data_IF_835085830926
#
_entry.id   IF_835085830926
#
_cell.length_a   1.000
_cell.length_b   1.000
_cell.length_c   1.000
_cell.angle_alpha   90.00
_cell.angle_beta   90.00
_cell.angle_gamma   90.00
#
_symmetry.space_group_name_H-M   'P 1'
#
loop_
_entity.id
_entity.type
_entity.pdbx_description
1 polymer ?
#
# COMPACT_ATOMS: atom_id res chain seq x y z
N UNK A 1 19.93 53.28 47.90
CA UNK A 1 21.09 53.50 47.41
C UNK A 1 20.91 55.14 47.28
N UNK A 2 22.80 55.80 47.67
CA UNK A 2 22.48 57.25 47.70
C UNK A 2 22.65 57.72 45.87
N UNK A 3 21.62 58.20 45.55
CA UNK A 3 21.93 59.07 44.14
C UNK A 3 23.47 59.40 44.52
N UNK A 4 24.18 59.06 43.26
CA UNK A 4 25.54 59.75 42.94
C UNK A 4 25.67 61.21 42.83
N UNK A 5 26.09 62.22 43.23
CA UNK A 5 26.32 63.90 42.54
C UNK A 5 27.00 63.90 41.84
N UNK A 6 26.46 64.91 41.18
CA UNK A 6 27.05 65.41 39.55
C UNK A 6 28.83 66.01 40.03
N UNK A 7 29.57 65.52 39.01
CA UNK A 7 31.18 65.66 39.54
C UNK A 7 31.31 65.37 37.84
N UNK A 8 32.90 66.25 37.43
CA UNK A 8 33.54 66.22 36.41
C UNK A 8 33.70 64.86 36.12
N UNK A 9 33.84 63.76 36.93
CA UNK A 9 34.14 62.37 36.22
C UNK A 9 32.92 61.27 36.12
N UNK A 10 31.86 62.70 36.66
CA UNK A 10 30.41 61.66 37.23
C UNK A 10 29.52 62.18 36.27
N UNK A 11 29.53 62.78 35.19
CA UNK A 11 28.48 63.49 34.15
C UNK A 11 28.18 62.65 33.35
N UNK A 12 27.15 62.45 32.33
CA UNK A 12 26.39 61.99 31.31
C UNK A 12 27.37 61.86 29.81
N UNK A 13 28.24 63.04 29.56
CA UNK A 13 29.48 62.87 28.61
C UNK A 13 30.54 61.98 28.72
N UNK A 14 31.25 62.22 30.32
CA UNK A 14 32.35 61.65 30.42
C UNK A 14 32.29 60.08 30.49
N UNK A 15 31.12 59.08 30.96
CA UNK A 15 30.85 58.03 31.41
C UNK A 15 30.30 57.98 30.02
N UNK A 16 29.46 58.26 28.92
CA UNK A 16 28.94 57.81 27.92
C UNK A 16 28.68 58.63 26.93
N UNK A 17 30.00 58.94 26.26
CA UNK A 17 30.33 59.79 24.96
C UNK A 17 30.21 59.65 23.45
N UNK A 18 29.51 57.95 23.75
CA UNK A 18 28.97 57.36 22.27
C UNK A 18 27.66 57.25 22.23
N UNK A 19 27.24 57.57 23.63
CA UNK A 19 25.24 57.82 23.59
C UNK A 19 25.39 59.40 23.61
N UNK A 20 26.24 60.09 24.01
CA UNK A 20 26.00 61.39 24.44
C UNK A 20 25.83 62.05 22.50
N UNK A 21 26.73 61.38 21.41
CA UNK A 21 26.72 61.81 20.48
C UNK A 21 25.44 61.54 19.82
N UNK A 22 24.45 61.16 20.33
CA UNK A 22 22.96 60.65 20.15
C UNK A 22 21.63 61.72 20.56
N UNK A 23 22.64 62.87 21.55
CA UNK A 23 22.04 64.24 22.22
C UNK A 23 21.48 65.11 20.75
N UNK A 24 19.94 65.68 21.14
CA UNK A 24 19.28 66.30 20.27
C UNK A 24 19.73 67.80 20.75
N UNK A 25 20.41 68.25 20.19
CA UNK A 25 21.31 69.50 20.84
C UNK A 25 20.23 70.86 20.50
N UNK A 26 19.42 70.65 19.60
CA UNK A 26 18.56 71.19 19.20
C UNK A 26 17.11 71.81 19.51
N UNK A 27 16.86 70.46 20.89
CA UNK A 27 15.35 70.44 21.12
C UNK A 27 15.62 70.32 22.54
N UNK A 28 17.43 70.43 23.31
CA UNK A 28 17.42 70.73 24.29
C UNK A 28 18.19 71.45 24.51
N UNK A 29 17.73 72.54 24.56
CA UNK A 29 18.51 74.01 24.17
C UNK A 29 19.10 74.75 25.36
N UNK A 30 18.33 73.99 26.48
CA UNK A 30 18.82 74.59 28.22
C UNK A 30 19.58 73.13 28.82
N UNK A 31 19.90 72.66 28.11
CA UNK A 31 20.11 70.97 28.96
C UNK A 31 21.33 70.25 28.32
N UNK A 32 22.92 70.38 28.89
CA UNK A 32 23.63 69.66 27.82
C UNK A 32 24.21 68.34 28.87
N UNK A 33 24.78 67.52 27.59
CA UNK A 33 25.17 66.24 28.92
C UNK A 33 26.17 66.09 29.81
N UNK A 34 27.10 67.11 29.88
CA UNK A 34 27.98 67.48 30.79
C UNK A 34 27.22 67.69 32.07
N UNK A 35 25.76 68.27 32.20
CA UNK A 35 24.91 68.97 33.48
C UNK A 35 24.15 68.01 33.89
N UNK A 36 24.35 66.76 33.28
CA UNK A 36 23.25 65.53 34.41
C UNK A 36 24.26 64.57 34.74
N UNK A 37 23.57 63.48 35.17
CA UNK A 37 24.26 62.18 35.79
C UNK A 37 23.83 60.97 34.83
N UNK A 38 24.30 60.33 34.42
CA UNK A 38 23.66 58.86 33.95
C UNK A 38 22.44 58.32 34.95
N UNK A 39 22.28 58.38 35.79
CA UNK A 39 21.32 57.77 36.30
C UNK A 39 19.83 58.88 36.35
N UNK A 40 19.95 60.10 35.88
CA UNK A 40 19.10 61.08 35.30
C UNK A 40 17.25 60.38 34.94
N UNK A 41 16.55 60.51 35.50
CA UNK A 41 14.72 60.09 35.18
C UNK A 41 14.25 61.37 34.26
N UNK A 42 15.26 62.71 33.95
CA UNK A 42 14.90 63.47 33.07
C UNK A 42 14.42 62.98 31.78
N UNK A 43 13.61 63.23 30.97
CA UNK A 43 12.99 63.62 29.77
C UNK A 43 14.30 64.05 28.64
N UNK A 44 15.12 63.54 28.02
CA UNK A 44 15.83 64.19 27.12
C UNK A 44 15.37 63.82 25.59
N UNK A 45 15.70 64.77 24.88
CA UNK A 45 15.61 64.15 23.52
C UNK A 45 16.79 63.64 22.89
N UNK A 46 16.76 62.52 21.96
CA UNK A 46 17.66 61.97 21.32
C UNK A 46 17.58 61.88 20.56
N UNK A 47 18.49 61.98 19.02
CA UNK A 47 18.41 61.70 17.80
C UNK A 47 19.34 60.55 17.17
N UNK A 48 18.98 59.58 16.29
CA UNK A 48 19.76 58.67 15.89
C UNK A 48 20.97 58.99 14.74
N UNK A 49 21.48 57.79 13.99
CA UNK A 49 22.63 57.92 12.76
C UNK A 49 21.56 58.06 11.89
N UNK A 50 20.18 57.86 11.64
CA UNK A 50 19.24 57.50 10.33
C UNK A 50 18.21 58.80 10.80
N UNK A 51 18.23 59.80 11.84
CA UNK A 51 17.71 60.95 12.10
C UNK A 51 16.05 60.60 12.90
N UNK A 52 15.69 59.64 13.45
CA UNK A 52 14.96 59.61 14.30
C UNK A 52 15.08 60.48 15.77
N UNK A 53 14.14 60.60 15.92
CA UNK A 53 14.16 61.65 17.15
C UNK A 53 12.98 61.26 18.26
N UNK A 54 13.72 61.19 19.48
CA UNK A 54 12.66 60.30 20.70
C UNK A 54 13.04 60.74 21.81
N UNK A 55 12.20 61.00 23.14
CA UNK A 55 12.40 61.34 24.16
C UNK A 55 12.39 60.22 25.04
N UNK A 56 13.67 59.96 25.74
CA UNK A 56 13.57 58.81 27.04
C UNK A 56 14.66 59.27 28.15
N UNK A 57 14.64 58.83 29.29
CA UNK A 57 15.68 59.38 30.20
C UNK A 57 16.72 58.55 30.23
N UNK A 58 18.33 59.34 30.29
CA UNK A 58 19.43 58.99 30.34
C UNK A 58 19.45 57.65 30.65
N UNK A 59 18.93 57.40 32.26
CA UNK A 59 19.10 55.97 32.73
C UNK A 59 18.68 55.05 31.85
N UNK A 60 17.66 54.66 31.34
CA UNK A 60 16.71 54.30 30.07
C UNK A 60 17.91 53.72 28.80
N UNK A 61 19.04 55.00 28.72
CA UNK A 61 19.76 54.71 27.51
C UNK A 61 21.08 54.16 27.89
N UNK A 62 21.56 54.58 29.44
CA UNK A 62 22.69 53.64 30.01
C UNK A 62 22.22 52.15 30.04
N UNK A 63 20.81 51.86 30.48
CA UNK A 63 20.21 50.30 31.12
C UNK A 63 19.94 49.50 29.32
N UNK A 64 20.84 50.22 28.26
CA UNK A 64 20.84 49.36 26.91
C UNK A 64 19.75 49.84 25.77
N UNK A 65 18.80 50.92 26.55
CA UNK A 65 17.53 50.99 25.60
C UNK A 65 18.07 52.00 24.63
N UNK A 66 18.05 51.82 22.70
CA UNK A 66 18.38 52.45 22.28
C UNK A 66 17.60 53.21 21.50
N UNK A 67 17.43 53.71 20.42
CA UNK A 67 16.24 54.22 19.56
C UNK A 67 15.26 53.13 19.47
N UNK A 68 14.05 53.57 19.86
CA UNK A 68 12.44 52.54 19.57
C UNK A 68 12.19 52.44 18.00
N UNK A 69 12.39 53.16 17.23
CA UNK A 69 12.43 52.72 15.54
C UNK A 69 13.47 52.35 15.25
N UNK A 70 14.39 52.03 15.12
CA UNK A 70 15.50 51.29 14.93
C UNK A 70 15.24 50.22 15.33
N UNK A 71 14.53 49.97 16.59
CA UNK A 71 14.61 48.62 17.09
C UNK A 71 13.43 48.20 16.74
N UNK A 72 12.53 48.52 16.07
CA UNK A 72 10.78 48.73 15.47
C UNK A 72 9.84 47.95 16.81
N UNK A 73 10.02 48.79 17.55
CA UNK A 73 9.27 49.07 18.92
C UNK A 73 7.73 50.26 18.56
N UNK A 74 8.44 51.43 17.53
CA UNK A 74 7.55 52.51 17.32
C UNK A 74 8.24 52.63 15.88
N UNK A 75 6.69 52.80 14.91
CA UNK A 75 6.81 53.18 13.80
C UNK A 75 7.07 54.40 13.33
N UNK A 76 7.87 54.54 12.12
CA UNK A 76 8.62 55.32 11.17
C UNK A 76 8.68 55.36 9.62
N UNK A 77 8.83 56.33 9.10
CA UNK A 77 8.64 56.32 7.61
C UNK A 77 9.90 55.13 6.96
N UNK A 78 10.57 54.84 7.92
CA UNK A 78 11.80 53.81 7.18
C UNK A 78 11.50 52.49 7.39
N UNK A 79 10.41 51.97 8.59
CA UNK A 79 10.56 50.86 9.29
C UNK A 79 9.14 50.22 9.63
N UNK A 80 8.23 50.81 8.40
CA UNK A 80 6.81 50.25 8.54
C UNK A 80 6.48 49.16 7.31
N UNK A 81 5.60 48.53 7.81
CA UNK A 81 4.81 47.52 7.19
C UNK A 81 5.17 47.73 5.47
N UNK A 82 4.33 48.67 5.27
CA UNK A 82 4.22 49.65 3.53
C UNK A 82 5.57 49.39 3.12
N UNK A 83 6.34 50.02 3.96
CA UNK A 83 7.89 50.46 3.20
C UNK A 83 8.87 48.95 2.94
N UNK A 84 8.52 48.44 3.80
CA UNK A 84 9.46 47.55 4.24
C UNK A 84 9.23 46.16 3.49
N UNK A 85 7.72 45.79 3.71
CA UNK A 85 7.11 44.41 3.01
C UNK A 85 5.84 45.11 1.90
N UNK A 86 5.67 45.45 0.84
CA UNK A 86 4.99 46.29 0.18
C UNK A 86 4.03 44.93 -0.80
N UNK A 87 4.53 43.54 -0.64
CA UNK A 87 4.03 42.94 -1.60
C UNK A 87 2.92 42.31 -0.60
N UNK A 88 3.11 42.16 0.97
CA UNK A 88 2.19 41.89 1.93
C UNK A 88 1.09 43.10 1.82
N UNK A 89 1.81 44.03 2.56
CA UNK A 89 0.94 45.81 2.47
C UNK A 89 -0.46 45.48 1.60
N UNK A 90 -0.06 44.63 0.23
CA UNK A 90 -1.02 44.64 -0.66
C UNK A 90 -2.41 43.87 -0.21
N UNK A 91 -1.99 42.98 0.57
CA UNK A 91 -3.40 41.90 0.69
C UNK A 91 -3.59 42.38 2.82
N UNK A 92 -3.61 43.70 2.48
CA UNK A 92 -4.49 44.79 3.67
C UNK A 92 -5.65 44.85 3.41
N UNK A 93 -7.18 44.45 4.87
CA UNK A 93 -8.31 44.94 4.42
C UNK A 93 -8.34 46.40 4.70
N UNK A 94 -8.26 47.39 4.07
CA UNK A 94 -8.45 48.43 4.57
C UNK A 94 -9.91 48.90 4.91
N UNK A 95 -11.40 47.92 4.78
CA UNK A 95 -12.51 48.39 5.07
C UNK A 95 -12.62 47.66 6.44
N UNK A 96 -12.13 46.88 6.68
CA UNK A 96 -12.16 45.79 7.98
C UNK A 96 -10.94 46.86 9.38
N UNK A 97 -9.73 47.31 8.79
CA UNK A 97 -8.46 47.43 9.67
C UNK A 97 -9.11 48.81 10.26
N UNK A 98 -10.35 49.74 9.36
CA UNK A 98 -10.66 51.22 9.59
C UNK A 98 -8.91 52.36 9.60
N UNK A 99 -8.63 52.79 11.04
CA UNK A 99 -7.87 54.06 10.88
C UNK A 99 -6.45 53.14 11.43
N UNK A 100 -5.89 51.66 11.31
CA UNK A 100 -4.73 51.44 11.32
C UNK A 100 -4.37 51.21 9.49
N UNK A 101 -3.46 51.40 9.15
CA UNK A 101 -2.59 51.46 7.52
C UNK A 101 -1.45 50.74 7.95
N UNK A 102 -1.24 49.99 6.72
CA UNK A 102 0.06 49.53 6.32
C UNK A 102 1.59 50.28 6.83
N UNK A 103 1.33 52.08 7.03
CA UNK A 103 2.18 52.37 6.86
C UNK A 103 2.73 52.58 8.59
N UNK A 104 1.53 52.79 9.31
CA UNK A 104 1.31 52.75 11.21
C UNK A 104 1.62 51.41 11.88
N UNK A 105 2.28 50.68 10.85
CA UNK A 105 2.54 49.36 11.88
C UNK A 105 4.07 48.92 11.59
N UNK A 106 4.60 48.30 12.18
CA UNK A 106 6.10 47.84 11.83
C UNK A 106 5.87 46.10 11.99
N UNK A 107 6.65 45.54 10.76
CA UNK A 107 6.28 44.22 9.99
C UNK A 107 6.53 43.49 11.98
N UNK A 108 7.46 43.63 12.98
CA UNK A 108 7.56 42.96 13.87
C UNK A 108 6.48 43.05 14.83
N UNK A 109 5.67 43.32 14.63
CA UNK A 109 4.10 43.97 15.19
C UNK A 109 3.29 42.70 15.93
N UNK A 110 3.06 42.31 16.85
CA UNK A 110 2.17 41.53 17.30
C UNK A 110 0.74 41.31 17.46
N UNK A 111 0.09 42.56 16.65
CA UNK A 111 -1.22 43.25 16.56
C UNK A 111 -1.83 42.66 15.89
N UNK A 112 -3.34 42.04 15.82
CA UNK A 112 -4.25 41.57 14.95
C UNK A 112 -4.84 42.37 13.82
N UNK A 113 -4.57 42.05 12.59
CA UNK A 113 -5.08 42.98 11.40
C UNK A 113 -5.86 41.82 10.83
N UNK A 114 -6.69 42.61 10.00
CA UNK A 114 -7.88 41.68 8.76
C UNK A 114 -6.68 41.81 7.54
N UNK A 115 -6.62 41.14 6.59
CA UNK A 115 -5.71 40.21 5.75
C UNK A 115 -7.10 40.22 4.44
N UNK A 116 -6.95 41.09 3.52
CA UNK A 116 -7.46 40.08 1.96
C UNK A 116 -6.44 39.44 1.07
N UNK A 117 -7.17 38.32 0.65
CA UNK A 117 -6.05 37.85 -0.24
C UNK A 117 -7.10 38.14 -1.51
N UNK A 118 -5.80 37.79 -3.03
CA UNK A 118 -6.26 38.26 -4.30
C UNK A 118 -7.58 37.31 -4.66
N UNK A 119 -8.09 36.41 -3.91
CA UNK A 119 -9.47 35.55 -4.33
C UNK A 119 -10.63 36.18 -3.60
N UNK A 120 -10.44 37.70 -2.04
CA UNK A 120 -11.00 37.97 -2.09
C UNK A 120 -11.44 37.72 -0.71
N UNK A 121 -10.65 36.55 -0.23
CA UNK A 121 -11.02 35.62 0.88
C UNK A 121 -9.97 36.84 2.34
N UNK A 122 -11.33 36.93 3.43
CA UNK A 122 -10.92 37.78 4.15
C UNK A 122 -10.47 37.20 5.45
N UNK A 123 -9.50 36.69 6.38
CA UNK A 123 -8.66 36.96 7.37
C UNK A 123 -8.45 37.60 8.55
N UNK A 124 -8.62 37.40 9.40
CA UNK A 124 -7.81 37.83 10.78
C UNK A 124 -6.31 37.26 11.00
N UNK A 125 -5.37 37.95 11.50
CA UNK A 125 -4.17 37.09 12.22
C UNK A 125 -3.26 38.18 12.60
N UNK A 126 -2.41 37.72 13.20
CA UNK A 126 -1.15 38.87 13.57
C UNK A 126 -0.39 39.08 12.60
N UNK A 127 0.37 40.19 12.50
CA UNK A 127 1.24 40.83 11.18
C UNK A 127 2.93 39.89 11.22
N UNK A 128 2.97 39.58 12.29
CA UNK A 128 4.62 38.77 12.84
C UNK A 128 4.03 37.07 11.88
N UNK A 129 2.92 36.68 12.72
CA UNK A 129 2.27 35.50 11.64
C UNK A 129 1.88 35.59 10.11
N UNK A 130 1.96 36.58 9.39
CA UNK A 130 1.81 36.53 8.14
C UNK A 130 2.94 36.56 7.23
N UNK A 131 3.74 37.42 8.08
CA UNK A 131 5.44 37.55 7.32
C UNK A 131 6.04 35.92 8.11
N UNK A 132 5.94 34.85 8.79
CA UNK A 132 6.21 33.96 9.04
C UNK A 132 5.62 32.91 7.44
N UNK A 133 5.04 33.20 6.80
CA UNK A 133 4.59 32.73 5.74
C UNK A 133 3.31 32.16 5.71
N UNK A 134 2.20 32.17 6.92
CA UNK A 134 0.85 32.00 7.06
C UNK A 134 0.04 32.72 6.62
N UNK A 135 -0.06 32.69 5.40
CA UNK A 135 -1.05 33.20 3.72
C UNK A 135 -2.58 32.56 4.28
N UNK A 136 -3.09 33.06 3.79
CA UNK A 136 -4.78 33.01 3.32
C UNK A 136 -5.23 31.34 3.98
N UNK A 137 -5.68 31.33 4.77
CA UNK A 137 -6.35 29.72 5.69
C UNK A 137 -7.25 29.32 4.46
N UNK A 138 -8.17 30.13 3.76
CA UNK A 138 -8.89 29.10 2.97
C UNK A 138 -8.35 28.84 1.72
N UNK A 139 -7.41 29.50 1.24
CA UNK A 139 -6.72 29.00 0.01
C UNK A 139 -5.95 28.05 0.35
N UNK A 140 -5.17 28.55 1.44
CA UNK A 140 -4.26 26.86 2.03
C UNK A 140 -5.11 25.78 2.20
N UNK A 141 -6.40 26.17 2.56
CA UNK A 141 -7.12 24.48 2.94
C UNK A 141 -7.05 23.92 4.09
N UNK A 142 -6.62 25.66 4.81
CA UNK A 142 -6.98 25.58 6.41
C UNK A 142 -8.42 25.47 7.31
N UNK A 143 -8.97 26.58 6.39
CA UNK A 143 -10.39 26.76 6.87
C UNK A 143 -11.36 26.74 5.33
N UNK A 144 -12.43 26.20 5.89
CA UNK A 144 -13.75 25.73 4.70
C UNK A 144 -14.39 27.57 4.66
N UNK A 145 -14.26 27.11 2.87
CA UNK A 145 -14.98 28.52 2.28
C UNK A 145 -16.23 28.15 1.33
N UNK A 146 -17.12 28.67 0.33
CA UNK A 146 -18.04 28.32 -0.64
C UNK A 146 -17.31 27.91 -1.43
N UNK A 147 -16.04 28.39 -1.76
CA UNK A 147 -15.43 28.23 -3.17
C UNK A 147 -13.93 26.84 -2.94
N UNK A 148 -13.79 26.53 -1.50
CA UNK A 148 -13.26 25.66 -1.15
C UNK A 148 -13.71 24.55 -0.72
N UNK A 149 -14.97 24.01 -0.65
CA UNK A 149 -15.52 23.02 0.12
C UNK A 149 -15.64 21.65 -1.09
N UNK A 150 -16.07 20.67 -1.19
CA UNK A 150 -16.14 19.37 -1.41
C UNK A 150 -17.40 19.62 -2.59
N UNK A 151 -18.18 20.11 -2.54
CA UNK A 151 -18.94 20.28 -3.65
C UNK A 151 -18.84 20.71 -4.80
N UNK A 152 -18.07 21.73 -4.48
CA UNK A 152 -16.94 23.06 -5.79
C UNK A 152 -16.10 22.75 -6.21
N UNK A 153 -15.09 21.73 -5.90
CA UNK A 153 -14.08 20.86 -5.72
C UNK A 153 -14.00 20.17 -6.32
N UNK A 154 -15.04 18.48 -6.02
CA UNK A 154 -15.18 17.31 -6.72
C UNK A 154 -17.62 17.22 -6.61
N UNK A 155 -17.43 17.76 -8.07
CA UNK A 155 -19.11 17.66 -7.80
C UNK A 155 -19.37 15.74 -8.11
N UNK A 156 -18.19 15.70 -8.76
CA UNK A 156 -18.86 13.85 -9.20
C UNK A 156 -18.81 13.19 -7.95
N UNK A 157 -18.30 13.39 -6.34
CA UNK A 157 -18.16 13.24 -4.99
C UNK A 157 -19.05 13.96 -4.27
N UNK A 158 -19.56 14.84 -4.50
CA UNK A 158 -20.65 15.32 -4.37
C UNK A 158 -22.19 15.06 -4.42
N UNK A 159 -21.95 13.99 -5.59
CA UNK A 159 -22.91 13.55 -6.57
C UNK A 159 -23.25 12.11 -5.16
N UNK A 160 -22.23 11.31 -5.42
CA UNK A 160 -22.12 10.05 -4.46
C UNK A 160 -22.44 10.23 -2.81
N UNK A 161 -22.82 11.54 -2.36
CA UNK A 161 -23.34 11.75 -0.83
C UNK A 161 -24.40 11.11 -0.62
N UNK A 162 -24.42 10.42 0.96
CA UNK A 162 -25.83 10.09 1.18
C UNK A 162 -26.27 10.90 1.94
N UNK A 163 -26.84 11.89 2.09
CA UNK A 163 -28.03 12.94 2.96
C UNK A 163 -28.55 12.58 3.37
N UNK A 164 -29.50 11.33 3.66
CA UNK A 164 -30.00 10.82 4.57
C UNK A 164 -28.96 10.32 5.31
N UNK A 165 -28.28 9.64 5.35
CA UNK A 165 -27.43 9.24 6.51
C UNK A 165 -25.79 9.92 7.37
N UNK A 166 -26.26 11.03 6.31
CA UNK A 166 -25.35 12.00 6.79
C UNK A 166 -26.14 13.63 7.30
N UNK A 167 -27.09 13.67 8.43
CA UNK A 167 -27.93 14.22 8.50
C UNK A 167 -26.95 15.55 9.88
N UNK A 168 -27.24 17.04 8.72
CA UNK A 168 -26.82 17.83 9.19
C UNK A 168 -25.42 18.15 8.98
N UNK A 169 -24.93 17.46 7.90
CA UNK A 169 -23.74 17.58 7.25
C UNK A 169 -23.84 17.25 6.02
N UNK A 170 -23.62 18.59 4.97
CA UNK A 170 -23.34 18.16 3.71
C UNK A 170 -21.99 18.38 2.97
N UNK A 171 -22.03 18.30 1.68
CA UNK A 171 -20.75 18.30 1.02
C UNK A 171 -20.40 20.16 0.72
N UNK A 172 -20.70 20.90 1.24
CA UNK A 172 -20.56 22.54 1.12
C UNK A 172 -19.78 22.66 2.76
N UNK A 173 -20.10 21.50 3.69
CA UNK A 173 -19.42 21.96 4.62
C UNK A 173 -17.72 21.12 5.11
N UNK A 174 -17.55 20.58 4.24
CA UNK A 174 -16.38 19.60 4.13
C UNK A 174 -15.17 20.27 3.05
N UNK A 175 -14.42 19.72 3.43
CA UNK A 175 -13.14 20.13 2.34
C UNK A 175 -12.54 19.32 1.71
N UNK A 176 -11.93 18.82 0.42
CA UNK A 176 -11.44 17.37 -0.16
C UNK A 176 -10.99 16.75 0.55
N UNK A 177 -10.04 17.42 0.91
CA UNK A 177 -8.61 16.80 1.85
C UNK A 177 -8.89 16.21 3.57
N UNK A 178 -10.72 16.46 3.90
CA UNK A 178 -11.04 16.25 5.29
C UNK A 178 -10.26 14.72 5.61
N UNK A 179 -10.55 14.53 6.55
CA UNK A 179 -10.12 12.93 7.30
C UNK A 179 -11.34 12.94 8.04
N UNK A 180 -12.98 13.50 8.21
CA UNK A 180 -14.32 13.30 8.41
C UNK A 180 -14.73 11.96 7.41
N UNK A 181 -15.57 10.92 8.22
CA UNK A 181 -15.74 10.02 7.74
C UNK A 181 -17.20 10.63 7.32
N UNK A 182 -17.43 9.91 6.39
CA UNK A 182 -19.12 10.25 5.91
C UNK A 182 -19.29 8.97 5.24
N UNK A 183 -21.01 9.09 5.05
CA UNK A 183 -21.46 8.21 4.21
C UNK A 183 -21.65 8.70 2.60
N UNK A 184 -21.38 7.34 1.85
CA UNK A 184 -21.40 7.51 0.63
C UNK A 184 -22.44 6.60 -0.23
N UNK A 185 -22.86 6.81 -0.93
CA UNK A 185 -24.26 6.13 -1.81
C UNK A 185 -23.52 6.25 -3.44
N UNK A 186 -23.42 5.28 -4.16
CA UNK A 186 -23.06 5.02 -5.71
C UNK A 186 -24.72 5.05 -6.32
N UNK A 187 -24.19 5.05 -7.54
CA UNK A 187 -25.74 4.59 -8.53
C UNK A 187 -26.05 3.31 -8.50
N UNK A 188 -25.51 2.12 -8.14
CA UNK A 188 -26.16 1.31 -7.72
C UNK A 188 -26.66 0.67 -6.57
N UNK A 189 -26.82 2.01 -5.83
CA UNK A 189 -27.33 2.34 -4.40
C UNK A 189 -26.33 1.62 -3.24
N UNK A 190 -25.60 0.47 -3.39
CA UNK A 190 -24.56 0.47 -2.53
C UNK A 190 -24.13 1.90 -1.15
N UNK A 191 -23.98 1.95 -0.10
CA UNK A 191 -23.77 2.35 0.39
C UNK A 191 -22.68 2.32 1.81
N UNK A 192 -21.74 3.30 2.06
CA UNK A 192 -20.10 2.76 2.66
C UNK A 192 -19.84 4.05 3.14
N UNK A 193 -19.36 3.61 4.42
CA UNK A 193 -18.51 4.68 5.31
C UNK A 193 -16.92 5.16 5.59
N UNK A 194 -16.25 5.84 5.08
CA UNK A 194 -15.27 6.23 4.52
C UNK A 194 -15.14 8.05 4.78
N UNK A 195 -13.67 7.99 4.99
CA UNK A 195 -13.06 9.75 4.88
C UNK A 195 -13.41 10.42 3.80
N UNK A 196 -13.49 11.38 3.69
CA UNK A 196 -13.47 12.32 2.33
C UNK A 196 -12.05 12.24 1.77
N UNK A 197 -11.05 12.34 2.46
CA UNK A 197 -10.08 12.49 2.19
C UNK A 197 -9.64 11.05 0.84
N UNK A 198 -9.67 9.97 1.77
CA UNK A 198 -9.75 8.59 0.79
C UNK A 198 -10.74 8.03 -0.47
N UNK A 199 -11.82 9.61 -0.95
CA UNK A 199 -12.44 8.85 -1.47
C UNK A 199 -12.02 9.14 -2.81
N UNK A 200 -10.96 10.44 -3.12
CA UNK A 200 -10.14 10.63 -4.11
C UNK A 200 -9.40 9.42 -4.85
N UNK A 201 -9.33 8.50 -4.67
CA UNK A 201 -8.49 7.21 -4.93
C UNK A 201 -9.58 6.03 -4.66
N UNK A 202 -10.33 5.88 -3.75
CA UNK A 202 -11.53 4.58 -3.73
C UNK A 202 -12.77 4.95 -3.73
N UNK A 203 -12.93 4.36 -5.29
CA UNK A 203 -14.33 4.11 -5.82
C UNK A 203 -15.13 3.29 -4.65
N UNK A 204 -16.68 3.30 -4.87
CA UNK A 204 -17.42 2.11 -4.54
C UNK A 204 -16.59 0.57 -4.54
N UNK A 205 -16.77 0.26 -2.84
CA UNK A 205 -16.02 -1.03 -2.68
C UNK A 205 -16.58 -2.30 -2.84
N UNK A 206 -17.79 -1.98 -3.47
CA UNK A 206 -18.52 -3.36 -3.73
C UNK A 206 -18.56 -3.29 -5.29
N UNK A 207 -18.57 -2.25 -6.22
CA UNK A 207 -18.82 -1.99 -7.26
C UNK A 207 -17.15 -2.93 -8.07
N UNK A 208 -15.89 -2.08 -7.29
CA UNK A 208 -14.82 -3.14 -7.39
C UNK A 208 -14.48 -4.27 -7.07
N UNK A 209 -14.99 -4.90 -6.16
CA UNK A 209 -15.29 -6.22 -5.74
C UNK A 209 -14.72 -6.41 -4.87
N UNK A 210 -14.04 -5.04 -3.59
CA UNK A 210 -13.20 -5.13 -2.62
C UNK A 210 -13.78 -5.61 -1.22
N UNK A 211 -15.30 -5.21 -1.23
CA UNK A 211 -16.32 -5.77 -0.33
C UNK A 211 -17.32 -6.70 -1.30
N UNK A 212 -17.37 -7.64 -0.88
CA UNK A 212 -19.40 -8.42 -0.77
C UNK A 212 -20.21 -7.79 -0.91
N UNK A 213 -21.19 -8.00 -1.97
CA UNK A 213 -22.28 -7.96 -2.36
C UNK A 213 -23.33 -8.93 -2.63
N UNK A 214 -24.70 -8.86 -2.44
CA UNK A 214 -25.17 -9.81 -3.68
C UNK A 214 -25.24 -9.86 -4.88
N UNK A 215 -24.75 -8.72 -5.88
CA UNK A 215 -24.88 -8.33 -6.88
C UNK A 215 -23.20 -9.16 -7.30
N UNK A 216 -22.51 -9.00 -6.80
CA UNK A 216 -20.81 -9.40 -6.66
C UNK A 216 -20.17 -10.96 -6.01
N UNK A 217 -21.07 -11.74 -5.30
CA UNK A 217 -20.19 -12.71 -4.72
C UNK A 217 -19.91 -13.88 -5.38
N UNK A 218 -19.31 -14.74 -5.12
CA UNK A 218 -19.27 -15.59 -6.14
C UNK A 218 -20.59 -16.99 -6.35
N UNK A 219 -21.44 -17.13 -5.40
CA UNK A 219 -22.82 -17.68 -5.90
C UNK A 219 -23.43 -16.70 -6.75
N UNK A 220 -23.24 -15.80 -6.82
CA UNK A 220 -24.33 -15.04 -7.84
C UNK A 220 -23.67 -14.82 -9.67
N UNK A 221 -22.38 -14.51 -9.97
CA UNK A 221 -21.48 -14.27 -10.58
C UNK A 221 -20.72 -15.68 -11.25
N UNK A 222 -20.93 -17.01 -10.71
CA UNK A 222 -20.02 -18.26 -10.92
C UNK A 222 -20.54 -19.25 -9.68
N UNK A 223 -22.22 -19.28 -10.26
CA UNK A 223 -22.93 -20.70 -9.41
C UNK A 223 -22.33 -22.18 -9.78
N UNK A 224 -22.15 -22.34 -11.04
CA UNK A 224 -20.81 -23.51 -11.16
C UNK A 224 -20.09 -23.74 -9.97
N UNK A 225 -19.39 -22.56 -10.16
CA UNK A 225 -18.30 -22.64 -9.07
C UNK A 225 -18.50 -23.14 -7.95
N UNK A 226 -19.89 -22.10 -7.15
CA UNK A 226 -20.45 -22.07 -6.37
C UNK A 226 -20.54 -23.93 -5.52
N UNK A 227 -21.10 -24.81 -6.89
CA UNK A 227 -21.55 -25.62 -6.94
C UNK A 227 -20.36 -26.45 -6.70
N UNK A 228 -18.79 -26.30 -6.82
CA UNK A 228 -18.15 -27.04 -6.31
C UNK A 228 -17.06 -26.60 -4.78
N UNK A 229 -17.96 -25.87 -3.88
CA UNK A 229 -17.58 -25.20 -3.06
C UNK A 229 -18.32 -26.41 -1.81
N UNK A 230 -17.34 -27.19 -1.30
CA UNK A 230 -16.70 -28.27 0.01
C UNK A 230 -17.75 -28.01 0.66
N UNK A 231 -18.75 -28.65 1.33
CA UNK A 231 -20.21 -28.43 2.38
C UNK A 231 -19.78 -28.21 3.65
N UNK A 232 -18.67 -29.32 4.22
CA UNK A 232 -17.95 -28.92 5.63
C UNK A 232 -17.19 -28.27 5.87
N UNK A 233 -15.59 -28.49 5.27
CA UNK A 233 -14.33 -27.93 5.19
C UNK A 233 -14.16 -26.43 5.07
N UNK A 234 -15.01 -25.63 4.88
CA UNK A 234 -15.25 -24.14 5.24
C UNK A 234 -15.60 -23.43 6.34
N UNK A 235 -16.42 -24.25 7.24
CA UNK A 235 -16.97 -23.83 8.32
C UNK A 235 -18.33 -22.73 8.43
N UNK A 236 -18.47 -21.63 8.69
CA UNK A 236 -19.68 -20.71 8.58
C UNK A 236 -19.20 -19.87 7.13
N UNK A 237 -17.78 -20.41 6.27
CA UNK A 237 -18.19 -19.54 5.14
C UNK A 237 -18.69 -20.00 4.08
N UNK A 238 -19.44 -19.27 3.12
CA UNK A 238 -20.41 -19.67 2.47
C UNK A 238 -19.87 -18.93 0.78
N UNK A 239 -20.10 -19.50 -0.43
CA UNK A 239 -20.17 -18.52 -1.60
C UNK A 239 -21.17 -17.00 -1.71
N UNK A 240 -21.78 -17.17 -0.69
CA UNK A 240 -22.32 -14.97 -0.75
C UNK A 240 -21.11 -14.63 -0.05
N UNK A 241 -20.37 -14.89 0.80
CA UNK A 241 -19.29 -14.10 1.61
C UNK A 241 -18.25 -13.47 0.28
N UNK A 242 -18.26 -14.05 -0.53
CA UNK A 242 -16.90 -14.15 -1.22
C UNK A 242 -16.74 -13.51 -2.28
N UNK A 243 -16.33 -12.41 -2.39
CA UNK A 243 -15.85 -12.50 -4.44
C UNK A 243 -15.17 -13.01 -5.14
N UNK A 244 -15.35 -13.17 -6.40
CA UNK A 244 -14.88 -14.01 -7.48
C UNK A 244 -13.09 -13.49 -7.54
N UNK A 245 -12.83 -12.29 -6.54
CA UNK A 245 -11.53 -11.69 -6.93
C UNK A 245 -10.65 -12.41 -5.43
N UNK A 246 -11.32 -13.04 -4.52
CA UNK A 246 -11.11 -13.44 -3.13
C UNK A 246 -9.97 -14.29 -3.33
N UNK A 247 -9.12 -13.33 -2.14
CA UNK A 247 -7.37 -14.53 -2.17
C UNK A 247 -7.74 -15.81 -1.23
N UNK A 248 -9.17 -15.35 -0.34
CA UNK A 248 -8.94 -16.78 0.43
C UNK A 248 -9.06 -18.06 -0.67
N UNK A 249 -8.52 -19.28 0.62
CA UNK A 249 -7.85 -20.20 0.30
C UNK A 249 -9.25 -21.30 1.00
N UNK A 250 -10.21 -21.28 0.29
CA UNK A 250 -11.11 -22.73 0.93
C UNK A 250 -11.19 -23.98 0.24
N UNK A 251 -12.15 -24.71 0.53
CA UNK A 251 -11.67 -26.33 0.00
C UNK A 251 -12.99 -26.36 -1.19
N UNK A 252 -12.55 -27.02 -2.04
CA UNK A 252 -13.30 -27.46 -3.48
C UNK A 252 -13.29 -29.02 -3.31
N UNK A 253 -14.65 -29.38 -3.96
CA UNK A 253 -14.92 -30.95 -3.94
C UNK A 253 -15.46 -30.76 -5.41
N UNK A 254 -14.49 -31.44 -6.29
CA UNK A 254 -15.50 -31.40 -8.06
C UNK A 254 -16.41 -32.65 -8.08
N UNK A 255 -17.46 -32.87 -8.91
CA UNK A 255 -17.97 -33.80 -9.13
C UNK A 255 -17.55 -35.36 -9.07
N UNK A 256 -15.84 -35.59 -9.14
CA UNK A 256 -15.51 -37.05 -9.30
C UNK A 256 -15.15 -37.23 -7.57
N UNK A 257 -16.01 -36.21 -6.41
CA UNK A 257 -15.61 -36.36 -5.24
C UNK A 257 -13.84 -36.49 -4.73
N UNK A 258 -13.12 -35.74 -5.31
CA UNK A 258 -11.60 -35.34 -5.37
C UNK A 258 -11.86 -33.57 -4.60
N UNK A 259 -11.15 -33.48 -3.14
CA UNK A 259 -11.06 -32.13 -2.66
C UNK A 259 -9.88 -31.66 -2.68
N UNK A 260 -9.53 -30.50 -2.67
CA UNK A 260 -8.19 -29.82 -2.59
C UNK A 260 -8.46 -28.34 -2.35
N UNK A 261 -7.50 -27.12 -1.56
CA UNK A 261 -7.37 -26.31 -1.07
C UNK A 261 -7.09 -25.16 -2.16
N UNK A 262 -7.62 -24.28 -2.24
CA UNK A 262 -7.04 -23.39 -3.44
C UNK A 262 -7.71 -22.07 -3.37
N UNK A 263 -7.36 -20.67 -3.85
CA UNK A 263 -8.02 -19.80 -3.47
C UNK A 263 -9.35 -19.34 -4.16
N UNK A 264 -9.96 -18.83 -4.15
CA UNK A 264 -11.11 -18.46 -4.70
C UNK A 264 -11.37 -17.60 -6.09
N UNK A 265 -10.12 -16.25 -6.11
CA UNK A 265 -9.55 -16.36 -7.23
C UNK A 265 -8.87 -16.99 -8.21
N UNK A 266 -8.07 -18.35 -7.78
CA UNK A 266 -7.29 -19.23 -8.65
C UNK A 266 -8.40 -20.12 -9.28
N UNK A 267 -9.62 -20.44 -8.55
CA UNK A 267 -10.69 -21.45 -9.26
C UNK A 267 -11.09 -20.47 -9.69
N UNK A 268 -11.46 -19.41 -9.97
CA UNK A 268 -12.35 -18.14 -10.87
C UNK A 268 -11.48 -18.32 -12.38
N UNK A 269 -10.24 -18.14 -11.98
CA UNK A 269 -9.43 -18.10 -13.57
C UNK A 269 -8.82 -19.33 -13.76
N UNK A 270 -9.93 -20.20 -13.64
CA UNK A 270 -9.93 -21.67 -14.26
C UNK A 270 -8.99 -22.76 -13.60
N UNK A 271 -8.03 -22.08 -12.47
CA UNK A 271 -7.41 -23.26 -11.95
C UNK A 271 -7.59 -24.74 -11.41
N UNK A 272 -8.52 -25.84 -12.28
CA UNK A 272 -9.30 -26.91 -12.34
C UNK A 272 -9.00 -27.57 -10.71
N UNK A 273 -9.31 -28.69 -10.56
CA UNK A 273 -9.13 -29.79 -9.57
C UNK A 273 -7.64 -30.60 -9.89
N UNK A 274 -6.71 -30.34 -9.01
CA UNK A 274 -5.46 -30.77 -9.32
C UNK A 274 -5.60 -32.52 -9.87
N UNK A 275 -6.34 -33.48 -9.03
CA UNK A 275 -6.08 -34.68 -9.47
C UNK A 275 -6.88 -35.04 -10.94
N UNK A 276 -7.80 -33.79 -11.54
CA UNK A 276 -8.40 -34.46 -12.88
C UNK A 276 -7.55 -33.81 -13.79
N UNK A 277 -6.77 -32.56 -13.32
CA UNK A 277 -5.79 -32.12 -14.19
C UNK A 277 -4.46 -32.98 -14.23
N UNK A 278 -4.17 -34.18 -13.64
CA UNK A 278 -3.33 -35.14 -13.24
C UNK A 278 -2.26 -34.39 -13.21
N UNK A 279 -1.92 -33.11 -11.93
CA UNK A 279 -0.94 -32.39 -11.16
C UNK A 279 -0.92 -33.40 -9.66
N UNK A 280 -1.68 -33.84 -9.70
CA UNK A 280 -2.02 -34.82 -8.08
C UNK A 280 -1.80 -36.01 -8.59
N UNK A 281 -1.64 -36.89 -7.71
CA UNK A 281 -1.93 -38.57 -8.03
C UNK A 281 -3.44 -38.94 -7.38
N UNK A 282 -4.13 -39.70 -8.55
CA UNK A 282 -5.31 -40.49 -7.33
C UNK A 282 -5.40 -41.88 -7.98
N UNK A 283 -5.96 -42.30 -7.33
CA UNK A 283 -6.37 -44.19 -7.80
C UNK A 283 -6.83 -44.10 -9.33
N UNK A 284 -7.61 -43.18 -9.39
CA UNK A 284 -7.93 -43.09 -11.23
C UNK A 284 -6.86 -42.75 -12.08
N UNK A 285 -5.88 -42.17 -11.77
CA UNK A 285 -5.10 -41.51 -12.75
C UNK A 285 -3.57 -41.73 -12.29
N UNK A 286 -3.72 -42.67 -11.22
CA UNK A 286 -2.20 -43.67 -11.22
C UNK A 286 -1.58 -44.77 -12.68
N UNK A 287 -0.29 -44.69 -12.65
CA UNK A 287 0.41 -45.45 -13.34
C UNK A 287 -0.44 -47.05 -13.45
N UNK A 288 -0.35 -47.71 -11.85
CA UNK A 288 -0.83 -48.95 -11.63
C UNK A 288 -2.64 -49.00 -12.24
N UNK A 289 -3.33 -48.22 -12.08
CA UNK A 289 -4.38 -47.95 -12.82
C UNK A 289 -4.89 -47.86 -14.35
N UNK A 290 -4.19 -46.95 -15.27
CA UNK A 290 -4.44 -46.53 -15.93
C UNK A 290 -3.10 -47.29 -17.03
N UNK A 291 -2.56 -47.61 -16.86
CA UNK A 291 -1.41 -48.62 -17.27
C UNK A 291 -0.58 -49.88 -16.44
N UNK A 292 -1.92 -50.70 -16.29
CA UNK A 292 -1.32 -51.96 -15.15
C UNK A 292 -0.20 -52.92 -16.04
N UNK A 293 0.13 -53.16 -17.27
CA UNK A 293 1.52 -53.38 -18.10
C UNK A 293 2.71 -53.08 -17.62
N UNK A 294 2.26 -51.78 -17.93
CA UNK A 294 4.00 -50.45 -17.66
C UNK A 294 3.87 -50.53 -16.33
N UNK A 295 3.40 -50.93 -15.28
CA UNK A 295 2.93 -51.01 -13.62
C UNK A 295 3.80 -52.51 -13.11
N UNK A 296 3.59 -53.38 -14.06
CA UNK A 296 4.54 -55.23 -14.14
C UNK A 296 5.55 -54.17 -14.26
N UNK A 297 6.34 -54.08 -14.95
CA UNK A 297 7.36 -53.36 -15.38
C UNK A 297 8.44 -52.95 -14.28
N UNK A 298 6.98 -52.11 -13.20
CA UNK A 298 8.21 -51.85 -11.84
C UNK A 298 9.42 -52.46 -11.42
N UNK A 299 10.75 -51.64 -11.45
CA UNK A 299 11.65 -52.75 -10.49
C UNK A 299 11.10 -53.07 -9.28
N UNK A 300 10.85 -54.31 -8.57
CA UNK A 300 10.38 -54.60 -6.92
C UNK A 300 11.12 -54.15 -5.87
N UNK A 301 12.26 -53.69 -5.66
CA UNK A 301 13.33 -53.06 -4.69
C UNK A 301 13.93 -51.93 -4.87
N UNK A 302 14.29 -51.47 -6.13
CA UNK A 302 15.23 -50.08 -6.71
C UNK A 302 14.57 -49.22 -6.48
N UNK A 303 13.23 -48.69 -6.02
CA UNK A 303 12.42 -47.49 -6.35
C UNK A 303 11.96 -47.31 -4.73
N UNK A 304 12.76 -47.75 -3.82
CA UNK A 304 12.30 -47.61 -2.29
C UNK A 304 10.87 -47.78 -2.09
N UNK A 305 10.37 -46.74 -1.43
CA UNK A 305 8.93 -46.80 -1.26
C UNK A 305 7.91 -46.75 -2.18
N UNK A 306 8.40 -46.11 -3.17
CA UNK A 306 7.26 -45.58 -4.51
C UNK A 306 6.99 -46.68 -5.17
N UNK A 307 5.70 -46.88 -5.18
CA UNK A 307 4.51 -47.88 -5.62
C UNK A 307 4.19 -47.25 -7.32
N UNK A 308 3.68 -47.89 -8.11
CA UNK A 308 3.43 -47.48 -9.13
C UNK A 308 1.86 -46.56 -9.18
N UNK A 309 1.05 -46.57 -7.88
CA UNK A 309 0.08 -45.99 -7.46
C UNK A 309 0.67 -44.52 -6.80
N UNK A 310 1.97 -44.11 -7.01
CA UNK A 310 2.19 -43.25 -5.98
C UNK A 310 2.62 -42.32 -7.57
N UNK A 311 2.12 -42.77 -8.67
CA UNK A 311 2.63 -41.85 -9.56
C UNK A 311 1.99 -41.75 -10.49
N UNK A 312 1.30 -40.19 -11.40
CA UNK A 312 0.73 -40.64 -12.32
C UNK A 312 1.67 -40.24 -14.18
N UNK A 313 0.55 -41.50 -14.88
CA UNK A 313 1.02 -41.70 -16.12
C UNK A 313 2.27 -40.70 -16.87
N UNK A 314 2.04 -39.76 -16.28
CA UNK A 314 2.48 -38.67 -17.33
C UNK A 314 3.96 -37.57 -16.41
N UNK A 315 4.12 -39.02 -15.19
CA UNK A 315 5.38 -37.95 -14.25
C UNK A 315 6.72 -38.21 -14.83
N UNK A 316 7.34 -37.27 -14.59
CA UNK A 316 8.78 -37.10 -14.91
C UNK A 316 9.52 -37.63 -13.85
N UNK A 317 9.37 -38.64 -13.09
CA UNK A 317 10.17 -39.20 -12.05
C UNK A 317 10.78 -40.00 -12.45
N UNK A 318 12.26 -40.15 -12.50
CA UNK A 318 12.95 -41.20 -12.80
C UNK A 318 12.92 -42.67 -12.07
N UNK A 319 12.50 -43.58 -12.16
CA UNK A 319 12.61 -44.85 -11.27
C UNK A 319 13.18 -46.04 -12.11
N UNK A 320 13.22 -47.10 -11.67
CA UNK A 320 13.73 -48.03 -12.07
C UNK A 320 13.11 -48.99 -12.68
N UNK A 321 13.43 -49.86 -13.30
CA UNK A 321 12.04 -50.69 -14.24
C UNK A 321 12.87 -51.92 -14.51
N UNK A 322 12.24 -53.14 -14.60
CA UNK A 322 12.76 -54.37 -14.94
C UNK A 322 11.59 -55.25 -16.15
N UNK A 323 12.20 -55.50 -16.89
CA UNK A 323 11.42 -56.37 -17.98
C UNK A 323 11.46 -58.15 -17.44
N UNK A 324 10.30 -58.35 -18.58
CA UNK A 324 10.29 -60.12 -18.55
C UNK A 324 12.08 -60.43 -18.61
N UNK A 325 12.62 -60.06 -19.49
CA UNK A 325 13.99 -60.54 -19.84
C UNK A 325 14.75 -60.66 -18.64
N UNK A 326 14.60 -59.54 -17.60
CA UNK A 326 15.65 -59.46 -16.37
C UNK A 326 16.59 -57.91 -16.37
N UNK A 327 16.47 -57.29 -17.57
CA UNK A 327 16.95 -55.98 -17.97
C UNK A 327 16.34 -54.86 -17.15
N UNK A 328 17.55 -54.07 -16.22
CA UNK A 328 17.01 -53.44 -15.89
C UNK A 328 17.73 -51.90 -16.22
N UNK A 329 16.45 -50.66 -16.41
CA UNK A 329 17.30 -50.04 -16.49
C UNK A 329 16.55 -48.49 -15.52
N UNK A 330 16.97 -47.14 -16.01
CA UNK A 330 16.04 -45.62 -15.08
C UNK A 330 15.45 -45.16 -15.97
N UNK A 331 14.39 -44.75 -16.17
CA UNK A 331 13.92 -43.55 -16.85
C UNK A 331 12.87 -43.19 -16.19
N UNK A 332 12.23 -41.80 -16.80
CA UNK A 332 11.13 -41.12 -16.37
C UNK A 332 10.13 -42.40 -16.80
N UNK A 333 8.62 -42.01 -15.83
CA UNK A 333 7.78 -42.81 -16.32
C UNK A 333 6.73 -42.26 -17.66
N UNK A 334 6.31 -40.46 -17.87
CA UNK A 334 6.06 -40.55 -18.96
C UNK A 334 6.58 -41.73 -20.64
N UNK A 335 8.11 -41.52 -19.95
CA UNK A 335 8.82 -42.15 -21.13
C UNK A 335 8.15 -43.36 -22.07
N UNK A 336 7.68 -44.24 -20.33
CA UNK A 336 7.32 -45.49 -20.71
C UNK A 336 6.24 -45.38 -21.54
N UNK A 337 5.95 -44.96 -22.23
CA UNK A 337 4.23 -44.70 -22.85
C UNK A 337 4.77 -45.06 -23.99
N UNK A 338 5.68 -44.43 -24.57
CA UNK A 338 6.58 -44.58 -25.93
C UNK A 338 7.98 -45.75 -26.46
N UNK A 339 8.43 -45.69 -25.13
CA UNK A 339 9.39 -46.85 -25.19
C UNK A 339 9.42 -48.15 -24.25
N UNK A 340 9.85 -49.36 -24.47
CA UNK A 340 10.09 -50.41 -23.88
C UNK A 340 11.47 -50.31 -23.24
N UNK A 341 12.05 -52.07 -23.31
CA UNK A 341 12.98 -51.95 -22.69
C UNK A 341 14.10 -51.83 -23.75
N UNK A 342 15.30 -50.97 -23.68
CA UNK A 342 16.26 -50.89 -24.62
C UNK A 342 16.84 -51.87 -25.30
N UNK A 343 17.74 -52.73 -23.92
CA UNK A 343 17.76 -54.09 -24.65
C UNK A 343 17.44 -55.29 -25.44
N UNK A 344 16.13 -55.27 -24.91
CA UNK A 344 14.88 -56.43 -25.86
C UNK A 344 14.87 -55.86 -27.23
N UNK A 345 14.53 -53.90 -27.37
CA UNK A 345 14.68 -53.83 -28.89
C UNK A 345 15.71 -53.81 -29.08
N UNK A 346 16.68 -53.51 -28.93
CA UNK A 346 18.21 -54.01 -29.67
C UNK A 346 18.58 -55.19 -29.91
N UNK A 347 18.48 -56.05 -29.23
CA UNK A 347 18.33 -57.41 -29.75
C UNK A 347 17.06 -57.96 -30.44
N UNK A 348 15.94 -57.15 -30.73
CA UNK A 348 15.33 -57.39 -31.45
C UNK A 348 15.57 -57.09 -33.00
N UNK A 349 16.05 -56.17 -32.87
CA UNK A 349 16.64 -55.35 -34.18
C UNK A 349 17.75 -56.43 -34.48
N UNK A 350 18.83 -56.45 -34.08
CA UNK A 350 19.96 -57.20 -33.98
C UNK A 350 19.44 -58.66 -34.61
N UNK A 351 18.87 -59.30 -34.07
CA UNK A 351 18.02 -60.51 -34.56
C UNK A 351 16.95 -60.47 -36.26
N UNK A 352 16.20 -59.40 -36.49
CA UNK A 352 15.98 -58.68 -37.48
C UNK A 352 17.10 -58.15 -38.79
N UNK A 353 18.11 -57.77 -38.34
CA UNK A 353 18.96 -57.28 -39.30
C UNK A 353 20.04 -58.64 -39.86
N UNK A 354 20.09 -59.87 -38.74
CA UNK A 354 20.67 -60.69 -39.55
C UNK A 354 19.64 -62.06 -40.38
N UNK A 355 18.41 -61.52 -40.07
CA UNK A 355 17.80 -62.04 -41.31
C UNK A 355 17.14 -61.36 -42.43
N UNK A 356 18.11 -60.44 -42.84
CA UNK A 356 17.84 -59.82 -44.58
C UNK A 356 16.78 -59.17 -44.67
N UNK A 357 15.83 -58.79 -43.32
CA UNK A 357 14.52 -57.78 -43.78
C UNK A 357 14.87 -56.37 -43.44
N UNK A 358 14.47 -55.10 -44.17
CA UNK A 358 14.28 -53.56 -43.59
C UNK A 358 13.04 -53.79 -43.12
N UNK A 359 12.49 -53.72 -42.37
CA UNK A 359 11.15 -52.84 -41.59
C UNK A 359 10.90 -51.61 -41.18
N UNK A 360 10.33 -50.63 -41.50
CA UNK A 360 10.15 -49.62 -40.84
C UNK A 360 10.08 -49.48 -39.41
N UNK A 361 10.29 -48.23 -38.79
CA UNK A 361 9.24 -48.20 -37.29
C UNK A 361 8.50 -48.65 -36.70
N UNK A 362 7.19 -48.67 -37.69
CA UNK A 362 5.63 -48.73 -37.12
C UNK A 362 5.52 -50.63 -37.06
N UNK A 363 5.51 -51.26 -37.51
CA UNK A 363 5.53 -52.44 -37.71
C UNK A 363 5.97 -53.48 -36.64
N UNK A 364 7.35 -53.07 -36.18
CA UNK A 364 8.15 -53.74 -34.98
C UNK A 364 7.63 -54.12 -33.88
N UNK A 365 5.92 -52.80 -33.52
CA UNK A 365 5.91 -52.86 -32.29
C UNK A 365 4.19 -53.51 -32.41
N UNK A 366 4.13 -54.12 -33.84
CA UNK A 366 2.93 -55.24 -33.34
C UNK A 366 3.55 -56.68 -34.00
N UNK A 367 4.54 -56.97 -34.28
CA UNK A 367 5.24 -58.24 -34.66
C UNK A 367 5.81 -58.48 -32.77
N UNK A 368 5.85 -57.62 -32.09
CA UNK A 368 6.27 -57.66 -30.56
C UNK A 368 5.56 -58.18 -29.69
N UNK A 369 3.73 -57.53 -29.70
CA UNK A 369 2.99 -57.94 -29.55
C UNK A 369 2.94 -59.64 -29.80
N UNK A 370 2.69 -59.82 -30.88
CA UNK A 370 2.47 -61.44 -31.39
C UNK A 370 3.25 -62.12 -31.48
N UNK A 371 4.62 -61.80 -31.03
CA UNK A 371 5.44 -62.88 -30.38
C UNK A 371 5.25 -63.08 -29.07
N UNK A 372 4.97 -62.22 -28.53
CA UNK A 372 4.88 -62.37 -27.17
C UNK A 372 3.82 -63.23 -26.31
N UNK A 373 2.41 -63.29 -27.23
CA UNK A 373 1.38 -64.86 -27.64
C UNK A 373 1.81 -65.98 -28.06
N UNK A 374 2.69 -66.23 -28.61
CA UNK A 374 3.45 -67.15 -29.18
C UNK A 374 4.11 -68.04 -27.90
N UNK A 375 5.12 -67.05 -26.66
CA UNK A 375 6.12 -67.73 -26.03
C UNK A 375 5.34 -67.86 -24.90
N UNK A 376 3.91 -67.87 -24.59
CA UNK A 376 2.97 -68.77 -23.69
C UNK A 376 3.40 -69.84 -23.78
N UNK A 377 3.64 -70.45 -24.65
CA UNK A 377 3.39 -72.23 -25.01
C UNK A 377 4.80 -72.65 -24.68
N UNK A 378 5.38 -72.04 -24.06
CA UNK A 378 6.96 -72.59 -24.07
C UNK A 378 7.35 -72.46 -22.46
N UNK A 379 6.19 -71.55 -21.84
CA UNK A 379 6.47 -71.50 -19.95
C UNK A 379 6.67 -73.07 -19.72
N UNK A 380 6.37 -74.15 -19.62
CA UNK A 380 6.84 -74.95 -18.83
C UNK A 380 7.90 -75.02 -18.29
N UNK A 381 9.19 -74.93 -18.65
CA UNK A 381 10.68 -75.22 -18.21
C UNK A 381 11.32 -73.74 -18.34
N UNK A 382 10.84 -73.28 -17.04
CA UNK A 382 12.37 -72.24 -16.55
C UNK A 382 11.79 -72.27 -14.94
N UNK A 383 12.27 -73.59 -14.11
CA UNK A 383 13.09 -72.54 -13.07
C UNK A 383 12.59 -72.16 -11.95
N UNK A 384 11.14 -72.52 -10.96
CA UNK A 384 11.81 -72.29 -9.40
C UNK A 384 12.08 -71.22 -8.97
N UNK A 385 13.30 -70.53 -9.27
CA UNK A 385 13.97 -69.36 -8.41
C UNK A 385 13.37 -67.78 -8.41
N UNK A 386 12.14 -67.72 -8.94
CA UNK A 386 11.67 -66.29 -8.90
C UNK A 386 10.20 -66.22 -8.67
N UNK A 387 9.38 -67.29 -8.18
CA UNK A 387 8.22 -67.74 -7.56
C UNK A 387 8.72 -67.69 -6.12
N UNK A 388 8.71 -66.16 -5.24
CA UNK A 388 8.38 -66.04 -3.75
C UNK A 388 8.25 -64.70 -3.75
N UNK A 389 7.74 -64.03 -3.83
CA UNK A 389 7.35 -62.63 -2.90
C UNK A 389 6.07 -62.94 -3.23
N UNK A 390 5.00 -63.28 -2.20
CA UNK A 390 3.51 -63.68 -1.95
C UNK A 390 2.94 -62.19 -2.18
N UNK A 391 2.26 -62.02 -3.00
CA UNK A 391 1.15 -60.98 -3.61
C UNK A 391 -0.07 -60.94 -2.12
N UNK A 392 -0.11 -62.26 -1.08
CA UNK A 392 -0.60 -62.52 -0.05
C UNK A 392 -0.50 -60.87 1.38
N UNK A 393 0.69 -60.35 1.50
CA UNK A 393 0.94 -59.77 2.73
C UNK A 393 1.29 -58.09 2.45
N UNK A 394 0.34 -57.22 2.42
CA UNK A 394 -0.36 -55.86 1.78
C UNK A 394 -1.24 -55.92 2.99
N UNK A 395 -1.06 -55.13 4.29
CA UNK A 395 -2.02 -54.81 5.52
C UNK A 395 -3.57 -54.77 4.32
N UNK A 396 -4.55 -54.96 4.94
CA UNK A 396 -5.75 -54.72 4.61
C UNK A 396 -5.94 -53.21 4.90
N UNK A 397 -5.60 -51.92 4.44
CA UNK A 397 -5.84 -50.93 4.49
C UNK A 397 -7.89 -51.53 5.09
N UNK A 398 -8.00 -50.57 6.48
CA UNK A 398 -9.15 -50.78 6.96
C UNK A 398 -10.24 -50.25 5.60
N UNK A 399 -11.09 -50.98 5.03
CA UNK A 399 -12.34 -50.41 4.62
C UNK A 399 -13.01 -49.57 6.00
N UNK A 400 -12.93 -48.21 6.11
CA UNK A 400 -14.18 -47.80 6.91
C UNK A 400 -15.34 -47.60 6.05
N UNK A 401 -15.59 -48.60 6.72
CA UNK A 401 -17.27 -48.89 6.50
C UNK A 401 -18.29 -47.89 6.79
N UNK A 402 -18.85 -46.88 5.67
CA UNK A 402 -20.17 -46.26 5.87
C UNK A 402 -20.83 -46.96 7.11
N UNK A 403 -21.25 -46.55 8.40
CA UNK A 403 -22.70 -46.51 8.82
C UNK A 403 -22.49 -45.62 9.88
N UNK A 404 -23.65 -44.74 9.85
CA UNK A 404 -24.33 -43.35 10.32
C UNK A 404 -23.89 -42.50 10.10
#
# INVERSE_FOLDING_TARGET
MKRRKLTKTHNFEYKYPLISKQWNYKKNIDIMPSMITPGSERKIWWICKKGHEWQTAPYNRTNGKGCPFCANQKTASDNNLKTLRPGIAKEWSYEKNDKLKPKDVVPGSGIKVWWKCTKGHEWETRVTNRLKGTGCPYCGGRKIHNDNCLAVNSPKLALQWNYKKNTGLTPYDVMPGSNKRVWWKCSKRHEWKTSVLNRKSNDCPYCQGSKVCDDNCLQTLKPELAAEWHSSKNGSLNPKDVTTGSRRKVWWQCKKGHEWPTSVCGRSKGYGCPYCASRCVCLDNCLATLNPKVAKEWHPTRNGKLTPYNVTVGSGKKVWWICELGHTWKTAVHNRKRTGCRDCSYSLRAALRSRGGSVGRGIAGELTNKLRRRTKQKSKYLTEKSINYPFKKLPKMKIFDKEK
#
